data_IF_998091242181
#
_entry.id   IF_998091242181
#
_cell.length_a   1.000
_cell.length_b   1.000
_cell.length_c   1.000
_cell.angle_alpha   90.00
_cell.angle_beta   90.00
_cell.angle_gamma   90.00
#
_symmetry.space_group_name_H-M   'P 1'
#
loop_
_entity.id
_entity.type
_entity.pdbx_description
1 polymer ?
#
# COMPACT_ATOMS: atom_id res chain seq x y z
N UNK A 1 -15.04 -4.32 -8.27
CA UNK A 1 -15.79 -4.36 -7.16
C UNK A 1 -15.09 -3.76 -5.97
N UNK A 2 -15.72 -2.85 -5.03
CA UNK A 2 -15.38 -2.06 -3.88
C UNK A 2 -14.67 -2.90 -2.77
N UNK A 3 -13.56 -3.53 -3.04
CA UNK A 3 -12.67 -3.94 -2.12
C UNK A 3 -12.08 -3.21 -0.56
N UNK A 4 -12.57 -3.65 0.45
CA UNK A 4 -11.98 -2.12 1.06
C UNK A 4 -10.52 -2.41 0.99
N UNK A 5 -10.01 -1.55 0.57
CA UNK A 5 -8.36 -1.31 0.91
C UNK A 5 -7.98 -0.95 2.43
N UNK A 6 -7.22 -1.97 2.81
CA UNK A 6 -6.48 -1.52 3.95
C UNK A 6 -5.32 -0.99 4.12
N UNK A 7 -5.76 0.27 4.92
CA UNK A 7 -4.13 1.42 4.58
C UNK A 7 -3.80 1.42 5.79
N UNK A 8 -2.72 0.91 6.02
CA UNK A 8 -2.07 0.92 7.31
C UNK A 8 -0.67 2.01 7.43
N UNK A 9 -0.18 2.99 8.36
CA UNK A 9 1.01 3.24 8.32
C UNK A 9 1.64 2.87 9.99
N UNK A 10 2.76 2.63 10.31
CA UNK A 10 3.53 2.17 10.68
C UNK A 10 4.62 2.99 10.81
N UNK A 11 4.78 3.89 11.95
CA UNK A 11 6.11 4.56 12.39
C UNK A 11 6.03 5.90 11.75
N UNK A 12 4.57 5.99 10.80
CA UNK A 12 4.13 7.46 10.08
C UNK A 12 3.06 7.71 10.21
N UNK A 13 2.90 9.33 10.38
CA UNK A 13 1.85 9.26 9.68
C UNK A 13 1.53 9.60 8.55
N UNK A 14 0.03 9.17 7.67
CA UNK A 14 -0.65 8.89 6.41
C UNK A 14 -1.16 10.41 6.25
N UNK A 15 -0.74 10.91 5.55
CA UNK A 15 -1.67 12.76 5.13
C UNK A 15 -2.85 12.21 4.61
N UNK A 16 -4.02 12.66 4.91
CA UNK A 16 -5.35 12.68 3.81
C UNK A 16 -5.09 12.61 2.45
N UNK A 17 -4.34 13.38 2.03
CA UNK A 17 -4.01 13.17 0.52
C UNK A 17 -3.08 11.68 -0.06
N UNK A 18 -2.17 11.60 0.86
CA UNK A 18 -1.60 10.21 0.47
C UNK A 18 -2.46 8.85 0.72
N UNK A 19 -3.29 9.28 1.78
CA UNK A 19 -4.33 8.01 1.66
C UNK A 19 -5.39 8.24 0.14
N UNK A 20 -5.52 9.01 -0.02
CA UNK A 20 -6.24 9.56 -1.20
C UNK A 20 -5.91 8.93 -2.56
N UNK A 21 -4.68 8.87 -2.80
CA UNK A 21 -3.95 8.39 -4.00
C UNK A 21 -3.48 7.62 -4.04
N UNK A 22 -3.36 6.76 -2.58
CA UNK A 22 -3.01 4.73 -2.59
C UNK A 22 -4.95 4.43 -3.13
N UNK A 23 -5.62 4.94 -2.43
CA UNK A 23 -6.97 4.66 -2.63
C UNK A 23 -7.65 4.83 -3.92
N UNK A 24 -7.45 6.12 -4.81
CA UNK A 24 -7.27 6.12 -6.35
C UNK A 24 -6.50 4.51 -7.00
N UNK A 25 -5.06 4.82 -6.74
CA UNK A 25 -4.16 3.84 -7.20
C UNK A 25 -4.83 2.51 -7.32
N UNK A 26 -5.03 2.19 -5.92
CA UNK A 26 -5.71 1.08 -5.92
C UNK A 26 -7.03 0.48 -6.58
N UNK A 27 -8.06 1.59 -6.58
CA UNK A 27 -9.06 1.88 -7.45
C UNK A 27 -8.90 1.32 -9.16
N UNK A 28 -7.65 1.74 -9.90
CA UNK A 28 -6.82 1.47 -10.83
C UNK A 28 -6.66 -0.25 -10.82
N UNK A 29 -5.94 -0.94 -9.75
CA UNK A 29 -5.70 -1.89 -9.57
C UNK A 29 -6.90 -2.75 -9.90
N UNK A 30 -8.29 -2.66 -9.40
CA UNK A 30 -9.21 -2.95 -10.01
C UNK A 30 -9.93 -3.36 -11.34
N UNK A 31 -9.01 -2.48 -12.46
CA UNK A 31 -9.18 -2.48 -13.78
C UNK A 31 -8.13 -3.46 -14.30
N UNK A 32 -7.37 -3.98 -13.75
CA UNK A 32 -5.84 -4.52 -14.09
C UNK A 32 -6.25 -5.94 -13.74
N UNK A 33 -7.26 -6.01 -12.45
CA UNK A 33 -7.43 -7.57 -12.11
C UNK A 33 -8.88 -7.18 -11.70
N UNK A 34 -10.03 -8.05 -12.43
CA UNK A 34 -10.77 -8.11 -11.68
C UNK A 34 -11.80 -9.10 -10.32
N UNK A 35 -10.36 -9.99 -10.34
CA UNK A 35 -10.82 -10.31 -8.91
C UNK A 35 -9.61 -10.28 -7.92
N UNK A 36 -9.60 -9.44 -7.24
CA UNK A 36 -8.88 -8.81 -6.24
C UNK A 36 -9.29 -9.02 -4.70
N UNK A 37 -9.25 -10.25 -4.21
CA UNK A 37 -10.25 -10.15 -2.82
C UNK A 37 -9.54 -9.30 -1.63
N UNK A 38 -8.33 -9.14 -1.81
CA UNK A 38 -8.12 -7.97 -0.65
C UNK A 38 -6.81 -7.12 -1.42
N UNK A 39 -6.74 -5.77 -1.13
CA UNK A 39 -5.58 -5.01 -0.98
C UNK A 39 -5.42 -4.33 0.33
N UNK A 40 -4.29 -4.57 0.90
CA UNK A 40 -3.18 -4.14 2.14
C UNK A 40 -2.40 -3.01 2.02
N UNK A 41 -2.22 -1.78 1.93
CA UNK A 41 -1.30 -1.88 2.13
C UNK A 41 -0.41 -0.82 3.21
N UNK A 42 0.63 -0.96 3.58
CA UNK A 42 1.29 -0.55 4.59
C UNK A 42 2.55 0.09 4.21
N UNK A 43 2.64 1.24 4.96
CA UNK A 43 3.57 2.39 5.15
C UNK A 43 4.62 2.33 5.99
N UNK A 44 5.47 1.85 6.18
CA UNK A 44 6.64 2.01 7.29
C UNK A 44 7.95 3.00 7.31
N UNK A 45 8.22 3.97 8.38
CA UNK A 45 9.29 4.68 8.07
C UNK A 45 10.22 3.82 8.83
N UNK A 46 11.75 3.63 7.95
CA UNK A 46 12.39 2.38 8.70
C UNK A 46 13.63 3.13 9.47
N UNK A 47 13.97 3.19 10.75
CA UNK A 47 14.42 3.73 11.91
C UNK A 47 15.09 5.07 11.63
N UNK A 48 14.74 6.12 12.20
CA UNK A 48 15.70 7.89 11.79
C UNK A 48 17.26 8.12 12.26
N UNK A 49 17.83 6.98 11.67
CA UNK A 49 19.27 7.00 11.98
C UNK A 49 20.52 7.47 10.85
N UNK A 50 19.75 7.69 9.59
CA UNK A 50 20.45 7.89 8.51
C UNK A 50 20.26 9.79 8.15
N UNK A 51 21.12 10.30 8.37
CA UNK A 51 20.89 12.13 7.69
C UNK A 51 20.63 11.45 6.52
N UNK A 52 20.28 12.38 5.28
CA UNK A 52 19.97 12.11 4.19
C UNK A 52 19.43 10.95 3.45
N UNK A 53 17.94 10.99 3.46
CA UNK A 53 17.15 9.88 2.42
C UNK A 53 16.25 9.42 3.52
N UNK A 54 15.54 9.96 4.18
CA UNK A 54 14.26 8.80 4.27
C UNK A 54 13.71 8.16 3.58
N UNK A 55 13.76 7.37 3.61
CA UNK A 55 12.82 6.67 2.24
C UNK A 55 11.91 5.84 2.90
N UNK A 56 10.32 6.16 2.37
CA UNK A 56 9.48 5.26 2.86
C UNK A 56 9.44 3.74 2.92
N UNK A 57 9.46 2.98 3.46
CA UNK A 57 9.17 1.22 3.16
C UNK A 57 7.64 1.57 3.17
N UNK A 58 7.04 1.05 1.34
CA UNK A 58 6.05 0.41 1.12
C UNK A 58 6.03 -0.76 1.12
N UNK A 59 4.58 -1.55 1.36
CA UNK A 59 4.86 -2.45 1.69
C UNK A 59 3.23 -2.61 0.94
N UNK A 60 2.72 -3.30 0.00
CA UNK A 60 1.62 -3.49 -1.02
C UNK A 60 1.27 -5.50 -0.95
N UNK A 61 0.45 -5.64 0.16
CA UNK A 61 0.28 -7.15 -0.31
C UNK A 61 -1.32 -7.04 -0.96
N UNK A 62 -1.48 -8.04 -1.96
CA UNK A 62 -2.87 -8.01 -3.10
C UNK A 62 -3.21 -9.39 -3.10
N UNK A 63 -4.18 -10.02 -2.59
CA UNK A 63 -4.73 -10.89 -2.70
C UNK A 63 -5.62 -11.47 -3.81
N UNK A 64 -5.18 -12.13 -4.47
CA UNK A 64 -5.80 -12.90 -5.56
C UNK A 64 -6.69 -13.85 -5.74
N UNK A 65 -7.64 -14.98 -6.29
CA UNK A 65 -8.08 -16.07 -5.99
C UNK A 65 -7.46 -16.74 -6.31
N UNK A 66 -6.44 -16.43 -7.23
CA UNK A 66 -5.34 -17.63 -7.44
C UNK A 66 -4.00 -17.57 -6.86
N UNK A 67 -3.49 -16.86 -6.18
CA UNK A 67 -2.13 -16.46 -5.43
C UNK A 67 -2.45 -15.67 -4.62
N UNK A 68 -0.95 -14.94 -4.07
CA UNK A 68 -0.91 -13.69 -3.59
C UNK A 68 0.37 -12.70 -4.20
N UNK A 69 0.05 -11.51 -4.15
CA UNK A 69 1.29 -10.47 -4.80
C UNK A 69 1.58 -9.50 -3.82
N UNK A 70 2.80 -9.95 -3.06
CA UNK A 70 3.60 -8.64 -2.08
C UNK A 70 4.34 -8.23 -3.10
N UNK A 71 4.61 -6.81 -2.75
CA UNK A 71 5.26 -6.14 -3.52
C UNK A 71 5.74 -5.15 -2.60
N UNK A 72 7.23 -4.98 -2.29
CA UNK A 72 7.65 -3.73 -0.93
C UNK A 72 9.00 -3.10 -1.90
N UNK A 73 8.64 -1.78 -1.75
CA UNK A 73 9.31 -0.80 -2.01
C UNK A 73 10.07 -0.21 -0.79
N UNK A 74 11.26 -0.04 -0.95
CA UNK A 74 12.57 0.45 0.43
C UNK A 74 12.75 1.86 -0.72
#
# INVERSE_FOLDING_TARGET
MILPVQISARRCTLSPAEEATIRQEASSLDTFADRIVSCRVVVETPHRRQRTGSRYALRIDIGLPQGEVVVTRR
#
